data_IF_712833660377
#
_entry.id   IF_712833660377
#
_cell.length_a   1.000
_cell.length_b   1.000
_cell.length_c   1.000
_cell.angle_alpha   90.00
_cell.angle_beta   90.00
_cell.angle_gamma   90.00
#
_symmetry.space_group_name_H-M   'P 1'
#
loop_
_entity.id
_entity.type
_entity.pdbx_description
1 polymer ?
#
# COMPACT_ATOMS: atom_id res chain seq x y z
N UNK A 1 10.08 -10.73 -16.99
CA UNK A 1 10.38 -10.13 -18.73
C UNK A 1 12.14 -10.70 -19.38
N UNK A 2 12.71 -10.28 -18.52
CA UNK A 2 14.38 -10.82 -19.17
C UNK A 2 14.21 -12.57 -19.35
N UNK A 3 13.30 -13.28 -18.10
CA UNK A 3 13.18 -14.29 -18.68
C UNK A 3 12.09 -14.98 -19.62
N UNK A 4 11.79 -13.83 -20.87
CA UNK A 4 10.84 -14.44 -22.06
C UNK A 4 11.45 -13.66 -23.02
N UNK A 5 12.68 -12.57 -22.82
CA UNK A 5 13.45 -11.79 -23.88
C UNK A 5 14.61 -12.74 -23.96
N UNK A 6 15.05 -13.77 -22.97
CA UNK A 6 16.48 -13.44 -23.24
C UNK A 6 17.62 -12.65 -23.28
N UNK A 7 17.17 -11.68 -22.85
CA UNK A 7 18.04 -10.64 -22.68
C UNK A 7 18.75 -10.21 -21.15
N UNK A 8 19.59 -9.50 -21.04
CA UNK A 8 20.29 -9.23 -19.54
C UNK A 8 19.28 -8.11 -19.05
N UNK A 9 18.91 -8.35 -17.40
CA UNK A 9 17.54 -7.54 -16.71
C UNK A 9 17.84 -5.83 -16.78
N UNK A 10 19.25 -5.60 -17.04
CA UNK A 10 19.90 -4.50 -17.30
C UNK A 10 19.28 -3.82 -19.06
N UNK A 11 19.55 -4.65 -19.67
CA UNK A 11 19.12 -4.35 -21.36
C UNK A 11 18.00 -3.97 -21.57
N UNK A 12 16.83 -4.40 -20.99
CA UNK A 12 15.81 -5.14 -20.66
C UNK A 12 14.98 -3.60 -19.90
N UNK A 13 15.57 -3.29 -18.79
CA UNK A 13 15.20 -2.09 -18.00
C UNK A 13 15.57 -0.67 -19.06
N UNK A 14 16.67 -0.74 -19.89
CA UNK A 14 17.05 0.75 -20.37
C UNK A 14 16.11 0.62 -21.80
N UNK A 15 15.63 -0.80 -22.77
CA UNK A 15 14.49 -0.67 -23.19
C UNK A 15 13.49 0.01 -22.67
N UNK A 16 13.00 -0.72 -22.22
CA UNK A 16 11.67 -0.16 -21.34
C UNK A 16 11.78 1.42 -20.68
N UNK A 17 12.83 1.93 -20.60
CA UNK A 17 12.94 3.13 -19.54
C UNK A 17 12.68 3.29 -18.39
N UNK A 18 12.91 2.40 -17.74
CA UNK A 18 12.36 1.94 -16.23
C UNK A 18 13.80 1.66 -15.33
N UNK A 19 14.04 2.21 -14.08
CA UNK A 19 14.79 1.74 -13.45
C UNK A 19 14.20 1.47 -11.97
N UNK A 20 15.40 1.05 -11.01
CA UNK A 20 14.80 0.67 -10.03
C UNK A 20 14.42 1.49 -9.07
N UNK A 21 13.24 1.16 -8.40
CA UNK A 21 12.14 2.39 -7.60
C UNK A 21 11.14 2.49 -8.32
N UNK A 22 10.92 2.51 -9.79
CA UNK A 22 9.57 2.99 -10.61
C UNK A 22 8.64 2.47 -10.36
N UNK A 23 7.52 2.82 -10.55
CA UNK A 23 6.53 1.97 -9.86
C UNK A 23 5.92 1.72 -11.37
N UNK A 24 5.20 0.72 -11.96
CA UNK A 24 4.86 0.39 -13.10
C UNK A 24 3.25 0.01 -12.99
N UNK A 25 2.20 0.66 -13.66
CA UNK A 25 0.75 0.24 -13.12
C UNK A 25 0.61 -0.90 -13.91
N UNK A 26 -0.76 -1.52 -14.05
CA UNK A 26 -1.35 -2.92 -14.42
C UNK A 26 -1.03 -2.76 -16.04
N UNK A 27 -1.82 -1.68 -16.58
CA UNK A 27 -1.64 -1.40 -18.11
C UNK A 27 -0.24 -1.63 -18.70
N UNK A 28 0.80 -1.23 -17.84
CA UNK A 28 2.37 -1.15 -18.54
C UNK A 28 2.82 -2.28 -18.42
N UNK A 29 2.52 -3.44 -17.20
CA UNK A 29 3.05 -4.78 -17.20
C UNK A 29 2.26 -5.77 -18.13
N UNK A 30 0.86 -5.43 -18.31
CA UNK A 30 0.09 -6.06 -19.37
C UNK A 30 1.16 -5.51 -20.90
N UNK A 31 1.41 -4.27 -21.09
CA UNK A 31 1.64 -3.59 -22.54
C UNK A 31 3.56 -4.14 -22.15
N UNK A 32 4.16 -4.41 -21.41
CA UNK A 32 5.54 -5.41 -21.50
C UNK A 32 5.14 -6.44 -21.76
N UNK A 33 4.57 -7.55 -21.25
CA UNK A 33 4.21 -8.47 -21.67
C UNK A 33 3.87 -9.36 -23.01
N UNK A 34 3.22 -7.92 -23.43
CA UNK A 34 2.28 -7.86 -25.33
C UNK A 34 3.91 -7.83 -26.09
N UNK A 35 4.91 -6.60 -25.15
CA UNK A 35 5.78 -6.22 -26.21
C UNK A 35 6.96 -7.41 -26.35
N UNK A 36 6.77 -8.08 -24.77
CA UNK A 36 8.03 -9.26 -25.07
C UNK A 36 7.44 -10.40 -25.40
N UNK A 37 6.40 -10.60 -25.55
CA UNK A 37 5.68 -12.12 -26.45
C UNK A 37 6.31 -11.60 -28.09
N UNK A 38 5.64 -10.38 -28.63
CA UNK A 38 5.92 -10.13 -30.23
C UNK A 38 7.56 -9.90 -30.62
N UNK A 39 8.61 -9.85 -29.48
CA UNK A 39 9.58 -9.67 -29.38
C UNK A 39 10.16 -8.50 -30.05
N UNK A 40 9.32 -7.16 -29.65
CA UNK A 40 9.93 -6.14 -29.75
C UNK A 40 9.11 -5.20 -28.74
N UNK A 41 10.31 -4.77 -27.98
CA UNK A 41 10.11 -4.35 -26.51
C UNK A 41 10.52 -3.11 -26.80
N UNK A 42 9.24 -2.56 -26.44
CA UNK A 42 9.34 -0.63 -27.07
C UNK A 42 9.45 -0.21 -25.30
N UNK A 43 9.20 1.25 -25.28
CA UNK A 43 9.65 2.14 -24.55
C UNK A 43 8.35 1.87 -23.69
N UNK A 44 8.50 2.06 -22.64
CA UNK A 44 6.74 2.62 -21.34
C UNK A 44 6.79 4.07 -21.62
N UNK A 45 5.38 4.18 -22.28
CA UNK A 45 4.94 5.79 -21.71
C UNK A 45 4.50 5.88 -20.75
N UNK A 46 4.34 7.67 -20.10
CA UNK A 46 5.19 7.89 -18.64
C UNK A 46 3.51 7.50 -18.58
N UNK A 47 2.22 7.18 -18.82
CA UNK A 47 1.19 7.12 -17.93
C UNK A 47 1.31 5.91 -17.73
N UNK A 48 2.16 5.18 -17.70
CA UNK A 48 2.40 3.28 -16.85
C UNK A 48 3.54 3.36 -16.07
N UNK A 49 4.04 4.56 -15.78
CA UNK A 49 5.34 4.59 -14.56
C UNK A 49 5.08 6.22 -14.22
N UNK A 50 5.35 5.61 -12.76
CA UNK A 50 5.70 6.54 -11.67
C UNK A 50 7.12 6.26 -11.59
N UNK A 51 7.79 7.35 -12.07
CA UNK A 51 9.12 6.96 -11.98
C UNK A 51 9.66 7.19 -10.79
N UNK A 52 11.01 7.26 -9.70
CA UNK A 52 11.48 6.98 -8.58
C UNK A 52 11.45 8.59 -7.88
N UNK A 53 11.95 9.56 -8.89
CA UNK A 53 11.90 10.53 -8.30
C UNK A 53 10.64 10.99 -8.65
N UNK A 54 9.75 10.36 -8.63
CA UNK A 54 8.35 10.92 -8.46
C UNK A 54 7.54 10.68 -7.38
N UNK A 55 8.01 9.20 -7.16
CA UNK A 55 8.21 8.54 -6.04
C UNK A 55 8.85 8.86 -4.71
N UNK A 56 9.66 9.54 -4.97
CA UNK A 56 10.52 10.23 -3.99
C UNK A 56 10.04 11.56 -3.56
N UNK A 57 9.58 12.61 -4.54
CA UNK A 57 8.90 14.05 -4.51
C UNK A 57 7.58 14.10 -3.66
N UNK A 58 6.59 12.92 -3.53
CA UNK A 58 5.15 13.15 -3.38
C UNK A 58 5.68 12.22 -2.10
N UNK A 59 6.64 11.41 -1.88
CA UNK A 59 6.54 11.00 -0.01
C UNK A 59 7.41 12.45 0.75
N UNK A 60 7.88 13.06 0.03
CA UNK A 60 8.59 14.28 0.57
C UNK A 60 7.38 15.12 1.13
N UNK A 61 6.71 15.05 -0.18
CA UNK A 61 4.93 16.09 -0.42
C UNK A 61 4.31 15.70 1.14
N UNK A 62 4.19 14.56 1.19
CA UNK A 62 3.38 14.03 2.28
C UNK A 62 3.94 13.73 3.66
N UNK A 63 5.14 13.64 3.65
CA UNK A 63 5.87 14.18 4.72
C UNK A 63 5.95 16.16 5.58
N UNK A 64 5.96 16.84 4.47
CA UNK A 64 5.83 18.48 4.60
C UNK A 64 4.25 18.58 5.35
N UNK A 65 2.85 17.92 4.35
CA UNK A 65 1.87 18.09 5.41
C UNK A 65 1.48 17.52 6.43
N UNK A 66 2.04 16.40 7.17
CA UNK A 66 2.37 15.76 8.29
C UNK A 66 2.90 16.97 8.98
N UNK A 67 4.02 17.09 9.03
CA UNK A 67 4.76 18.26 9.68
C UNK A 67 4.53 19.31 9.78
N UNK A 68 3.00 19.94 8.75
CA UNK A 68 2.41 20.97 9.35
C UNK A 68 1.30 20.45 9.72
N UNK A 69 0.35 19.70 10.03
CA UNK A 69 -0.69 18.90 10.34
C UNK A 69 -0.17 18.72 12.27
N UNK A 70 0.98 18.61 12.57
CA UNK A 70 1.62 18.12 14.05
C UNK A 70 1.73 19.74 14.12
N UNK A 71 2.36 20.67 13.71
CA UNK A 71 2.43 21.92 14.34
C UNK A 71 1.33 22.57 14.76
N UNK A 72 0.56 22.30 13.65
CA UNK A 72 -0.85 22.64 13.48
C UNK A 72 -1.55 22.78 14.79
N UNK A 73 -1.85 21.42 14.91
CA UNK A 73 -2.33 20.79 16.14
C UNK A 73 -1.77 20.88 17.35
N UNK A 74 -0.26 20.96 17.56
CA UNK A 74 0.40 21.44 18.67
C UNK A 74 -0.07 22.82 19.28
N UNK A 75 -0.14 23.53 18.29
CA UNK A 75 -0.40 25.07 18.54
C UNK A 75 -1.73 25.41 19.26
N UNK A 76 -2.74 24.52 18.57
CA UNK A 76 -4.00 24.61 19.71
C UNK A 76 -4.59 23.17 20.46
N UNK A 77 -3.38 22.79 21.08
CA UNK A 77 -3.60 21.76 21.96
C UNK A 77 -4.29 19.99 21.46
N UNK A 78 -4.48 20.34 20.20
CA UNK A 78 -5.14 19.08 19.54
C UNK A 78 -4.48 17.48 19.49
N UNK A 79 -4.70 16.58 19.66
CA UNK A 79 -3.72 15.34 19.18
C UNK A 79 -3.78 14.88 18.37
N UNK A 80 -2.44 14.70 17.64
CA UNK A 80 -2.37 14.08 16.08
C UNK A 80 -2.91 12.39 16.25
N UNK A 81 -3.34 12.11 15.31
CA UNK A 81 -3.31 10.29 15.47
C UNK A 81 -2.85 10.48 13.93
N UNK A 82 -1.34 9.36 14.07
CA UNK A 82 -0.36 9.37 13.07
C UNK A 82 -1.00 8.23 12.57
N UNK A 83 -1.92 8.51 11.48
CA UNK A 83 -2.08 7.41 10.50
C UNK A 83 -0.90 7.17 8.86
N UNK A 84 -0.31 8.10 9.27
CA UNK A 84 1.01 7.45 7.97
C UNK A 84 2.11 6.52 9.20
N UNK A 85 2.24 6.49 9.87
CA UNK A 85 2.67 5.65 10.81
C UNK A 85 2.09 4.13 10.74
N UNK A 86 0.82 4.33 11.39
CA UNK A 86 0.18 3.40 11.33
C UNK A 86 -0.13 2.83 10.04
N UNK A 87 -0.37 2.92 8.96
CA UNK A 87 -0.54 2.42 7.82
C UNK A 87 1.20 1.71 7.42
N UNK A 88 2.13 2.07 7.80
CA UNK A 88 3.39 1.71 7.64
C UNK A 88 3.50 0.09 8.21
N UNK A 89 3.03 0.24 9.86
CA UNK A 89 2.82 -0.93 10.34
C UNK A 89 2.18 -1.64 10.12
N UNK A 90 1.27 -1.57 9.33
CA UNK A 90 -0.38 -2.75 8.87
C UNK A 90 0.89 -3.24 7.61
N UNK A 91 1.71 -3.15 7.00
CA UNK A 91 2.65 -3.53 5.95
C UNK A 91 3.09 -4.79 6.43
N UNK A 92 3.52 -5.14 7.62
CA UNK A 92 3.89 -6.27 8.11
C UNK A 92 2.58 -7.34 8.09
N UNK A 93 1.18 -6.88 8.33
CA UNK A 93 0.29 -7.73 8.84
C UNK A 93 -0.78 -7.35 9.85
N UNK A 94 -1.88 -7.78 9.97
CA UNK A 94 -2.43 -7.29 11.12
C UNK A 94 -3.73 -9.06 11.13
N UNK A 95 -3.08 -9.56 12.25
CA UNK A 95 -4.17 -10.46 12.33
C UNK A 95 -5.59 -9.74 12.79
N UNK A 96 -6.47 -10.18 11.63
CA UNK A 96 -7.79 -10.14 12.16
C UNK A 96 -8.87 -11.49 12.02
N UNK A 97 -9.42 -11.55 12.25
CA UNK A 97 -10.25 -12.93 12.34
C UNK A 97 -9.28 -14.29 12.11
N UNK A 98 -8.47 -14.42 12.73
CA UNK A 98 -7.56 -15.44 12.37
C UNK A 98 -7.26 -15.74 10.84
N UNK A 99 -7.14 -14.44 10.00
CA UNK A 99 -6.67 -14.42 9.25
C UNK A 99 -5.54 -12.85 9.36
N UNK A 100 -4.47 -12.73 8.39
CA UNK A 100 -3.61 -11.53 8.64
C UNK A 100 -3.35 -10.76 7.23
N UNK A 101 -4.50 -9.67 7.12
CA UNK A 101 -4.80 -8.56 6.37
C UNK A 101 -3.61 -7.97 6.18
N UNK A 102 -3.23 -7.47 5.34
CA UNK A 102 -2.07 -6.48 4.70
C UNK A 102 -2.77 -5.28 4.16
N UNK A 103 -1.55 -4.51 3.61
CA UNK A 103 -2.02 -2.77 3.07
C UNK A 103 -1.76 -3.48 1.72
N UNK A 104 -1.60 -4.46 1.63
CA UNK A 104 -1.22 -5.00 -0.09
C UNK A 104 -2.11 -4.59 -0.91
N UNK A 105 -2.47 -5.10 -2.07
CA UNK A 105 -3.79 -5.22 -2.97
C UNK A 105 -4.32 -6.22 -2.59
N UNK A 106 -5.74 -6.54 -2.51
CA UNK A 106 -5.86 -7.70 -2.16
C UNK A 106 -5.57 -8.82 -0.96
N UNK A 107 -4.91 -7.76 -0.17
CA UNK A 107 -4.46 -7.76 1.14
C UNK A 107 -6.05 -7.38 1.90
N UNK A 108 -6.53 -7.23 1.98
CA UNK A 108 -8.22 -7.39 3.07
C UNK A 108 -8.04 -5.72 3.14
N UNK A 109 -7.17 -5.14 4.25
CA UNK A 109 -7.34 -3.33 4.56
C UNK A 109 -7.97 -2.39 3.63
N UNK A 110 -7.43 -2.64 2.57
CA UNK A 110 -8.26 -1.47 1.34
C UNK A 110 -9.27 -2.46 0.18
N UNK A 111 -9.98 -1.74 -0.35
CA UNK A 111 -10.63 -1.92 -1.22
C UNK A 111 -9.94 -2.13 -2.65
N UNK A 112 -10.87 -2.36 -3.91
CA UNK A 112 -10.46 -3.18 -5.12
C UNK A 112 -9.87 -1.86 -6.20
N UNK A 113 -9.79 -0.90 -5.18
CA UNK A 113 -9.50 0.30 -5.91
C UNK A 113 -7.97 0.56 -5.73
N UNK A 114 -7.53 -0.21 -4.28
CA UNK A 114 -6.06 0.05 -3.49
C UNK A 114 -6.20 1.24 -2.93
N UNK A 115 -7.29 2.11 -2.61
CA UNK A 115 -6.72 3.33 -2.53
C UNK A 115 -7.74 3.52 -0.80
N UNK A 116 -8.75 3.37 -0.98
CA UNK A 116 -9.96 3.22 0.35
C UNK A 116 -9.64 2.23 1.19
N UNK A 117 -9.92 2.20 2.23
CA UNK A 117 -9.95 1.60 3.70
C UNK A 117 -11.26 0.45 3.07
N UNK A 118 -10.71 -0.81 3.34
CA UNK A 118 -12.44 -1.38 3.63
C UNK A 118 -12.83 -1.30 4.87
N UNK A 119 -14.08 -2.10 4.94
CA UNK A 119 -14.67 -1.45 6.27
C UNK A 119 -13.56 -2.43 7.40
N UNK A 120 -13.23 -3.13 7.55
CA UNK A 120 -12.42 -3.74 8.41
C UNK A 120 -11.10 -2.79 8.71
N UNK A 121 -10.34 -2.15 7.68
CA UNK A 121 -9.54 -0.87 7.72
C UNK A 121 -9.92 -0.32 8.54
N UNK A 122 -11.22 0.47 7.73
CA UNK A 122 -11.71 1.30 8.29
C UNK A 122 -12.02 1.40 10.19
N UNK A 123 -12.70 -0.31 10.21
CA UNK A 123 -12.68 -0.28 11.95
C UNK A 123 -11.16 -0.09 12.87
N UNK A 124 -10.47 -0.91 12.25
CA UNK A 124 -8.80 -0.43 12.76
C UNK A 124 -8.41 1.14 12.56
N UNK A 125 -8.96 1.49 11.47
CA UNK A 125 -8.34 3.34 11.80
C UNK A 125 -9.09 3.63 13.02
N UNK A 126 -10.49 3.70 12.84
CA UNK A 126 -11.65 4.05 13.82
C UNK A 126 -11.39 3.76 15.39
N UNK A 127 -10.36 2.89 15.77
CA UNK A 127 -9.90 2.78 16.84
C UNK A 127 -8.50 3.19 17.26
N UNK A 128 -7.94 3.98 16.60
CA UNK A 128 -6.54 4.69 16.83
C UNK A 128 -7.01 5.93 17.21
N UNK A 129 -8.37 6.61 16.72
CA UNK A 129 -9.09 7.93 16.80
C UNK A 129 -9.41 7.76 18.38
N UNK A 130 -10.54 6.25 18.52
CA UNK A 130 -11.10 6.34 19.62
C UNK A 130 -10.04 6.04 20.72
N UNK A 131 -8.81 5.38 20.64
CA UNK A 131 -8.02 5.12 21.77
C UNK A 131 -7.25 6.85 21.84
N UNK A 132 -6.78 7.97 21.11
CA UNK A 132 -6.16 9.07 20.70
C UNK A 132 -7.42 9.59 22.15
N UNK A 133 -8.76 9.88 21.67
CA UNK A 133 -9.66 10.19 21.81
C UNK A 133 -9.60 9.70 24.07
N UNK A 134 -9.71 8.28 24.12
CA UNK A 134 -10.07 8.43 25.62
C UNK A 134 -8.88 8.36 26.41
N UNK A 135 -7.47 8.80 25.54
CA UNK A 135 -6.47 8.89 26.73
C UNK A 135 -6.20 10.21 27.07
N UNK A 136 -6.83 11.62 25.85
CA UNK A 136 -6.35 12.65 25.91
C UNK A 136 -7.75 13.20 26.69
N UNK A 137 -8.53 13.08 26.64
CA UNK A 137 -10.35 13.54 27.22
C UNK A 137 -10.85 12.14 28.35
N UNK A 138 -9.78 11.33 29.28
CA UNK A 138 -10.15 10.42 29.76
C UNK A 138 -11.75 9.71 29.98
N UNK A 139 -11.69 9.55 28.71
CA UNK A 139 -13.33 8.72 28.22
C UNK A 139 -13.00 7.10 27.96
N UNK A 140 -14.29 6.71 28.24
CA UNK A 140 -14.58 5.17 28.17
C UNK A 140 -15.35 4.54 27.28
N UNK A 141 -14.94 5.50 26.18
CA UNK A 141 -15.83 5.30 24.61
C UNK A 141 -14.97 3.71 24.05
N UNK A 142 -16.26 2.84 23.71
CA UNK A 142 -15.97 1.32 23.39
C UNK A 142 -15.36 1.08 21.70
N UNK A 143 -14.22 0.76 21.77
CA UNK A 143 -13.47 0.43 20.89
C UNK A 143 -14.29 -0.65 19.97
N UNK A 144 -14.08 -0.64 18.51
CA UNK A 144 -14.82 -1.69 17.66
C UNK A 144 -14.43 -2.76 17.95
N UNK A 145 -15.52 -3.77 17.88
CA UNK A 145 -14.77 -5.16 17.63
C UNK A 145 -14.51 -5.44 15.83
N UNK A 146 -13.69 -5.32 16.03
CA UNK A 146 -13.10 -5.44 14.25
C UNK A 146 -13.28 -7.06 13.70
N UNK A 147 -12.85 -7.79 14.89
CA UNK A 147 -13.29 -9.45 14.25
C UNK A 147 -14.90 -9.61 13.85
N UNK A 148 -15.80 -8.69 14.44
CA UNK A 148 -17.33 -8.98 14.03
C UNK A 148 -17.11 -8.24 12.70
N UNK A 149 -16.54 -7.21 12.44
CA UNK A 149 -16.60 -6.46 10.99
C UNK A 149 -16.09 -7.07 9.77
N UNK A 150 -15.03 -7.91 10.21
CA UNK A 150 -14.49 -8.57 9.54
C UNK A 150 -15.43 -9.99 8.68
N UNK A 151 -15.94 -10.39 10.20
CA UNK A 151 -16.63 -11.75 9.43
C UNK A 151 -17.83 -11.19 8.43
N UNK A 152 -18.21 -10.10 8.19
CA UNK A 152 -19.33 -9.48 7.09
C UNK A 152 -18.51 -8.42 6.22
N UNK A 153 -17.00 -8.56 6.12
CA UNK A 153 -16.00 -7.95 4.79
C UNK A 153 -15.96 -8.85 4.03
N UNK A 154 -16.34 -8.87 2.62
CA UNK A 154 -15.97 -9.59 1.74
C UNK A 154 -14.29 -9.82 0.91
N UNK A 155 -14.06 -8.68 1.60
CA UNK A 155 -12.81 -8.08 1.07
C UNK A 155 -12.12 -8.98 2.16
N UNK A 156 -12.09 -9.21 3.41
CA UNK A 156 -11.55 -10.54 4.43
C UNK A 156 -11.70 -12.16 3.90
N UNK A 157 -11.42 -12.56 2.55
CA UNK A 157 -12.09 -13.49 2.26
C UNK A 157 -10.74 -15.07 1.93
N UNK A 158 -10.73 -15.79 1.64
CA UNK A 158 -9.96 -16.71 1.37
C UNK A 158 -8.83 -16.50 0.51
N UNK A 159 -8.71 -15.17 -0.48
CA UNK A 159 -7.58 -14.54 -0.91
C UNK A 159 -6.49 -14.24 0.09
N UNK A 160 -6.58 -14.00 1.52
CA UNK A 160 -6.14 -13.46 2.11
C UNK A 160 -5.54 -15.07 3.45
N UNK A 161 -4.26 -15.08 3.56
CA UNK A 161 -3.48 -15.89 4.09
C UNK A 161 -3.75 -16.37 5.31
N UNK A 162 -3.49 -17.28 6.26
CA UNK A 162 -3.81 -17.72 7.55
C UNK A 162 -2.69 -17.29 8.47
N UNK A 163 -1.22 -17.43 7.71
CA UNK A 163 0.17 -17.40 7.58
C UNK A 163 0.28 -16.35 7.32
N UNK A 164 1.73 -15.41 8.55
CA UNK A 164 2.60 -13.92 7.61
C UNK A 164 2.87 -14.61 6.82
N UNK A 165 2.51 -14.26 5.23
CA UNK A 165 3.19 -14.03 4.04
C UNK A 165 4.68 -13.18 4.09
N UNK A 166 5.61 -13.73 4.43
CA UNK A 166 6.82 -13.10 3.84
C UNK A 166 6.92 -12.95 2.03
N UNK A 167 5.69 -12.22 1.99
CA UNK A 167 5.63 -11.96 0.42
C UNK A 167 6.56 -11.22 -0.02
N UNK A 168 7.72 -11.04 -0.42
CA UNK A 168 8.90 -10.11 -1.15
C UNK A 168 8.01 -9.44 -1.97
N UNK A 169 7.74 -7.82 -1.87
CA UNK A 169 7.13 -7.02 -2.92
C UNK A 169 7.10 -7.71 -3.90
N UNK A 170 6.39 -7.87 -5.13
CA UNK A 170 6.02 -8.21 -6.35
C UNK A 170 6.66 -6.78 -6.85
N UNK A 171 8.12 -6.55 -6.69
CA UNK A 171 9.14 -6.16 -7.21
C UNK A 171 8.96 -7.38 -8.65
N UNK A 172 8.62 -7.07 -9.99
CA UNK A 172 8.92 -8.29 -11.08
C UNK A 172 10.63 -8.40 -10.90
N UNK A 173 11.09 -9.46 -9.91
CA UNK A 173 12.23 -9.42 -9.43
C UNK A 173 13.01 -9.05 -11.08
N UNK A 174 14.05 -8.12 -11.63
CA UNK A 174 15.07 -7.81 -12.46
C UNK A 174 15.93 -9.42 -12.46
N UNK A 175 15.70 -10.75 -12.32
CA UNK A 175 15.97 -11.63 -12.23
C UNK A 175 15.93 -12.34 -13.65
#
# INVERSE_FOLDING_TARGET
VSALTSLPSSTVAAILGIQNGDLVNLDGVQALQASAASGKLTKLVDNYVLTASEVTAVQALVNSYNQVIQQQAQAVGATVVDMHAYFASMQAGVTVNGKIATTAFLGGLFGLDGIHPSNTGYALLANQFLAALNAKLSLTIPIVNVDAIATKDPLIGLNISTVKQTVPAVHLPLN
#
